data_IF_307679524616
#
_entry.id   IF_307679524616
#
_cell.length_a   1.000
_cell.length_b   1.000
_cell.length_c   1.000
_cell.angle_alpha   90.00
_cell.angle_beta   90.00
_cell.angle_gamma   90.00
#
_symmetry.space_group_name_H-M   'P 1'
#
loop_
_entity.id
_entity.type
_entity.pdbx_description
1 polymer ?
#
# COMPACT_ATOMS: atom_id res chain seq x y z
N UNK A 1 -50.87 -104.02 29.35
CA UNK A 1 -51.13 -105.17 29.54
C UNK A 1 -49.94 -106.20 29.40
N UNK A 2 -49.81 -107.10 29.75
CA UNK A 2 -48.36 -108.08 28.83
C UNK A 2 -49.72 -109.70 28.89
N UNK A 3 -49.52 -110.36 28.07
CA UNK A 3 -50.97 -111.34 27.82
C UNK A 3 -50.24 -112.40 28.99
N UNK A 4 -51.31 -113.14 29.36
CA UNK A 4 -52.08 -113.99 30.19
C UNK A 4 -51.50 -115.53 29.10
N UNK A 5 -50.97 -116.65 29.67
CA UNK A 5 -50.42 -117.73 29.51
C UNK A 5 -50.76 -118.89 30.50
N UNK A 6 -51.86 -119.75 29.84
CA UNK A 6 -52.78 -120.91 30.55
C UNK A 6 -51.99 -121.56 31.66
N UNK A 7 -52.53 -122.06 32.75
CA UNK A 7 -52.38 -123.08 34.09
C UNK A 7 -52.21 -124.52 32.81
N UNK A 8 -51.29 -125.40 33.20
CA UNK A 8 -51.10 -126.32 32.81
C UNK A 8 -50.53 -127.51 34.09
N UNK A 9 -51.62 -127.99 34.68
CA UNK A 9 -51.24 -129.09 35.76
C UNK A 9 -50.41 -130.42 35.11
N UNK A 10 -48.99 -130.47 35.00
CA UNK A 10 -48.25 -131.66 34.41
C UNK A 10 -47.48 -132.64 36.37
N UNK A 11 -47.49 -133.60 36.19
CA UNK A 11 -47.22 -134.51 36.95
C UNK A 11 -45.68 -134.46 37.88
N UNK A 12 -46.28 -135.34 38.89
CA UNK A 12 -44.89 -135.28 40.04
C UNK A 12 -43.79 -136.59 39.77
N UNK A 13 -42.46 -135.81 39.10
CA UNK A 13 -41.85 -135.79 38.59
C UNK A 13 -40.70 -136.57 39.47
N UNK A 14 -40.70 -137.50 39.73
CA UNK A 14 -39.28 -138.18 40.18
C UNK A 14 -38.05 -137.60 40.47
N UNK A 15 -37.70 -136.75 40.85
CA UNK A 15 -36.67 -136.13 40.97
C UNK A 15 -35.47 -136.62 41.05
N UNK A 16 -34.49 -136.50 40.19
CA UNK A 16 -32.99 -137.81 39.45
C UNK A 16 -32.23 -137.80 41.20
N UNK A 17 -31.86 -138.73 41.68
CA UNK A 17 -30.82 -138.73 42.44
C UNK A 17 -30.24 -137.55 42.80
N UNK A 18 -30.06 -136.55 43.58
CA UNK A 18 -29.14 -135.42 44.04
C UNK A 18 -28.13 -136.39 44.71
N UNK A 19 -27.01 -136.11 43.36
CA UNK A 19 -25.32 -136.60 42.84
C UNK A 19 -25.07 -135.19 43.90
N UNK A 20 -24.26 -135.80 44.91
CA UNK A 20 -22.69 -134.83 45.58
C UNK A 20 -21.61 -135.33 45.51
N UNK A 21 -21.00 -134.27 44.58
CA UNK A 21 -19.87 -135.04 43.59
C UNK A 21 -19.67 -136.39 43.62
N UNK A 22 -20.93 -136.77 42.33
CA UNK A 22 -21.06 -137.98 41.54
C UNK A 22 -21.23 -139.12 42.55
N UNK A 23 -21.67 -139.12 44.08
CA UNK A 23 -21.65 -140.44 45.45
C UNK A 23 -23.57 -140.30 45.48
N UNK A 24 -24.20 -141.22 45.53
CA UNK A 24 -25.12 -141.29 46.09
C UNK A 24 -25.66 -141.17 47.23
N UNK A 25 -26.89 -140.31 47.74
CA UNK A 25 -26.95 -140.15 49.51
C UNK A 25 -26.63 -141.26 50.37
N UNK A 26 -26.32 -142.60 50.13
CA UNK A 26 -26.12 -144.05 50.59
C UNK A 26 -24.82 -144.18 50.95
N UNK A 27 -23.71 -143.77 49.94
CA UNK A 27 -22.56 -144.34 50.04
C UNK A 27 -21.43 -143.22 50.64
N UNK A 28 -21.82 -141.47 50.41
CA UNK A 28 -21.53 -140.48 51.31
C UNK A 28 -20.90 -141.17 52.68
N UNK A 29 -20.47 -140.66 53.72
CA UNK A 29 -20.19 -140.97 55.02
C UNK A 29 -20.20 -139.83 55.39
N UNK A 30 -20.52 -139.68 56.99
CA UNK A 30 -21.43 -138.35 57.35
C UNK A 30 -20.14 -137.23 57.24
N UNK A 31 -18.56 -137.39 57.63
CA UNK A 31 -17.56 -136.58 57.62
C UNK A 31 -17.29 -136.07 56.32
N UNK A 32 -17.82 -136.57 54.99
CA UNK A 32 -17.81 -136.11 53.53
C UNK A 32 -18.65 -135.01 52.99
N UNK A 33 -20.02 -135.26 54.21
CA UNK A 33 -21.25 -134.15 53.96
C UNK A 33 -21.03 -133.42 54.24
N UNK A 34 -20.19 -133.23 55.79
CA UNK A 34 -19.94 -132.44 56.81
C UNK A 34 -19.15 -131.20 55.62
N UNK A 35 -17.77 -132.03 54.98
CA UNK A 35 -16.70 -131.19 54.38
C UNK A 35 -17.50 -130.60 52.94
N UNK A 36 -18.32 -131.75 52.50
CA UNK A 36 -19.19 -130.61 51.23
C UNK A 36 -19.87 -129.47 51.20
N UNK A 37 -20.54 -129.62 52.86
CA UNK A 37 -21.16 -128.61 53.51
C UNK A 37 -20.55 -126.90 53.81
N UNK A 38 -19.42 -127.34 54.76
CA UNK A 38 -18.36 -126.36 54.38
C UNK A 38 -17.81 -125.74 53.56
N UNK A 39 -17.57 -126.52 52.32
CA UNK A 39 -16.87 -126.41 50.73
C UNK A 39 -18.09 -125.41 50.87
N UNK A 40 -19.34 -125.52 50.75
CA UNK A 40 -20.52 -124.70 49.98
C UNK A 40 -20.59 -123.48 50.72
N UNK A 41 -20.69 -123.54 51.89
CA UNK A 41 -20.40 -122.19 52.49
C UNK A 41 -19.35 -120.93 52.50
N UNK A 42 -18.33 -121.76 52.08
CA UNK A 42 -17.25 -121.00 51.89
C UNK A 42 -17.00 -120.61 50.51
N UNK A 43 -17.72 -121.56 49.28
CA UNK A 43 -18.09 -120.95 47.96
C UNK A 43 -19.22 -120.11 47.96
N UNK A 44 -20.18 -119.81 49.10
CA UNK A 44 -21.36 -119.15 48.59
C UNK A 44 -20.60 -117.69 49.57
N UNK A 45 -19.69 -117.71 50.15
CA UNK A 45 -19.36 -116.34 51.18
C UNK A 45 -18.28 -115.60 50.25
N UNK A 46 -16.98 -116.89 49.51
CA UNK A 46 -16.62 -115.94 48.27
C UNK A 46 -17.34 -115.55 47.39
N UNK A 47 -18.02 -116.22 46.76
CA UNK A 47 -19.47 -115.62 45.75
C UNK A 47 -20.03 -114.02 46.44
N UNK A 48 -20.24 -114.12 47.83
CA UNK A 48 -20.31 -112.89 48.06
C UNK A 48 -19.85 -111.55 48.53
N UNK A 49 -18.49 -111.91 48.95
CA UNK A 49 -17.45 -111.12 48.83
C UNK A 49 -17.39 -110.25 47.14
N UNK A 50 -17.06 -111.37 46.41
CA UNK A 50 -17.03 -110.89 44.85
C UNK A 50 -18.26 -110.27 44.51
N UNK A 51 -19.75 -110.24 44.66
CA UNK A 51 -20.32 -109.50 44.31
C UNK A 51 -20.36 -108.00 45.13
N UNK A 52 -19.84 -108.08 46.38
CA UNK A 52 -20.20 -106.63 47.23
C UNK A 52 -18.82 -106.35 46.14
N UNK A 53 -17.54 -106.41 46.03
CA UNK A 53 -16.72 -105.65 45.19
C UNK A 53 -16.62 -105.57 43.90
N UNK A 54 -17.58 -105.97 43.08
CA UNK A 54 -17.93 -105.58 41.71
C UNK A 54 -19.39 -104.43 42.29
N UNK A 55 -20.12 -104.61 43.30
CA UNK A 55 -20.69 -103.29 43.13
C UNK A 55 -20.13 -102.37 43.93
N UNK A 56 -18.99 -102.02 44.57
CA UNK A 56 -18.53 -101.23 45.03
C UNK A 56 -17.80 -100.77 43.45
N UNK A 57 -16.93 -101.18 43.11
CA UNK A 57 -16.10 -101.30 41.84
C UNK A 57 -17.37 -100.54 40.70
N UNK A 58 -18.51 -101.01 40.42
CA UNK A 58 -19.75 -100.10 39.68
C UNK A 58 -20.06 -98.94 40.52
N UNK A 59 -20.26 -98.54 41.68
CA UNK A 59 -20.58 -97.62 42.08
C UNK A 59 -19.69 -96.26 42.17
N UNK A 60 -18.45 -96.53 42.39
CA UNK A 60 -16.93 -96.15 41.81
C UNK A 60 -16.89 -95.72 40.36
N UNK A 61 -17.05 -96.26 39.50
CA UNK A 61 -17.26 -95.78 38.04
C UNK A 61 -18.31 -95.28 37.96
N UNK A 62 -19.62 -95.09 38.39
CA UNK A 62 -20.99 -94.35 38.37
C UNK A 62 -20.63 -93.15 38.96
N UNK A 63 -20.26 -93.27 39.99
CA UNK A 63 -19.55 -91.98 40.42
C UNK A 63 -18.49 -90.80 39.82
N UNK A 64 -17.90 -91.20 39.43
CA UNK A 64 -16.60 -91.17 38.23
C UNK A 64 -17.28 -90.10 37.06
N UNK A 65 -18.22 -90.96 36.24
CA UNK A 65 -19.12 -90.69 35.33
C UNK A 65 -20.26 -89.86 35.86
N UNK A 66 -20.58 -89.44 36.65
CA UNK A 66 -21.48 -88.46 37.08
C UNK A 66 -20.95 -87.03 37.77
N UNK A 67 -19.41 -87.27 38.19
CA UNK A 67 -18.81 -86.28 38.32
C UNK A 67 -17.84 -85.56 36.99
N UNK A 68 -17.63 -86.43 35.80
CA UNK A 68 -17.37 -85.90 34.89
C UNK A 68 -18.43 -85.57 33.92
N UNK A 69 -19.47 -86.31 33.80
CA UNK A 69 -20.76 -85.12 33.02
C UNK A 69 -20.69 -83.97 33.71
N UNK A 70 -20.67 -83.79 35.06
CA UNK A 70 -21.47 -82.78 35.39
C UNK A 70 -20.29 -81.69 35.30
N UNK A 71 -18.67 -81.84 35.09
CA UNK A 71 -18.09 -81.10 34.76
C UNK A 71 -17.83 -80.40 33.81
N UNK A 72 -17.86 -81.84 32.64
CA UNK A 72 -17.98 -81.57 31.29
C UNK A 72 -19.29 -80.44 30.96
N UNK A 73 -20.68 -80.69 31.56
CA UNK A 73 -21.48 -79.91 31.44
C UNK A 73 -21.38 -78.13 31.58
N UNK A 74 -20.16 -77.83 32.76
CA UNK A 74 -20.23 -76.86 33.94
C UNK A 74 -19.06 -76.22 32.40
N UNK A 75 -18.39 -76.61 31.74
CA UNK A 75 -17.31 -75.78 31.01
C UNK A 75 -17.67 -75.83 29.81
N UNK A 76 -18.59 -76.51 29.15
CA UNK A 76 -19.92 -76.52 28.09
C UNK A 76 -20.65 -75.29 28.37
N UNK A 77 -21.28 -75.21 29.42
CA UNK A 77 -22.11 -73.41 29.78
C UNK A 77 -21.26 -72.57 29.73
N UNK A 78 -19.81 -72.25 30.40
CA UNK A 78 -18.69 -71.36 30.64
C UNK A 78 -18.59 -70.95 29.40
N UNK A 79 -18.17 -72.00 28.34
CA UNK A 79 -17.56 -71.81 27.12
C UNK A 79 -18.70 -70.91 25.65
N UNK A 80 -20.15 -71.44 26.08
CA UNK A 80 -21.23 -71.06 25.15
C UNK A 80 -21.25 -69.55 26.40
N UNK A 81 -21.03 -69.10 27.25
CA UNK A 81 -21.17 -67.91 27.54
C UNK A 81 -20.20 -66.72 27.21
N UNK A 82 -18.52 -67.38 27.42
CA UNK A 82 -18.04 -66.79 26.63
C UNK A 82 -17.62 -66.69 25.39
N UNK A 83 -18.19 -67.28 24.51
CA UNK A 83 -18.28 -67.14 22.80
C UNK A 83 -19.62 -66.29 22.71
N UNK A 84 -20.76 -65.89 23.86
CA UNK A 84 -21.25 -64.94 23.47
C UNK A 84 -20.99 -63.59 23.66
N UNK A 85 -19.90 -63.77 25.00
CA UNK A 85 -19.14 -62.61 25.36
C UNK A 85 -18.14 -61.74 24.19
N UNK A 86 -17.81 -62.60 23.47
CA UNK A 86 -16.43 -62.43 22.57
C UNK A 86 -18.25 -61.55 21.26
N UNK A 87 -18.84 -62.41 20.84
CA UNK A 87 -19.56 -61.85 19.80
C UNK A 87 -20.46 -60.56 20.18
N UNK A 88 -20.73 -60.14 21.48
CA UNK A 88 -21.08 -58.96 22.37
C UNK A 88 -19.89 -58.04 21.85
N UNK A 89 -19.27 -58.14 22.19
CA UNK A 89 -17.97 -57.18 22.40
C UNK A 89 -17.64 -57.16 20.58
N UNK A 90 -17.16 -58.07 19.88
CA UNK A 90 -17.13 -57.95 18.10
C UNK A 90 -18.50 -57.14 17.74
N UNK A 91 -19.50 -57.17 18.45
CA UNK A 91 -20.55 -56.13 17.74
C UNK A 91 -20.99 -54.99 18.56
N UNK A 92 -20.15 -54.55 19.47
CA UNK A 92 -19.63 -53.16 20.24
C UNK A 92 -18.39 -52.69 19.69
N UNK A 93 -17.51 -53.00 19.02
CA UNK A 93 -16.47 -52.51 18.58
C UNK A 93 -17.01 -51.92 16.91
N UNK A 94 -17.78 -53.66 16.42
CA UNK A 94 -17.74 -52.76 15.16
C UNK A 94 -19.14 -51.78 15.28
N UNK A 95 -19.73 -50.97 15.94
CA UNK A 95 -20.73 -49.89 16.73
C UNK A 95 -19.75 -48.60 16.41
N UNK A 96 -18.56 -48.99 17.22
CA UNK A 96 -17.78 -48.13 17.90
C UNK A 96 -17.08 -47.38 16.62
N UNK A 97 -16.36 -48.40 15.69
CA UNK A 97 -16.15 -48.09 13.97
C UNK A 97 -16.93 -47.16 13.53
N UNK A 98 -18.22 -47.55 13.07
CA UNK A 98 -18.85 -46.46 12.90
C UNK A 98 -19.16 -45.41 13.36
N UNK A 99 -19.41 -45.43 14.58
CA UNK A 99 -19.48 -44.01 15.36
C UNK A 99 -18.23 -43.08 15.15
N UNK A 100 -17.04 -43.73 15.15
CA UNK A 100 -15.64 -42.87 14.81
C UNK A 100 -15.68 -42.63 13.10
N UNK A 101 -16.36 -43.30 12.23
CA UNK A 101 -15.95 -43.06 11.20
C UNK A 101 -16.75 -42.14 10.84
N UNK A 102 -17.82 -42.05 11.40
CA UNK A 102 -19.37 -41.14 11.64
C UNK A 102 -18.60 -39.72 12.05
N UNK A 103 -17.92 -39.92 12.86
CA UNK A 103 -17.11 -38.32 13.82
C UNK A 103 -16.33 -37.78 12.77
N UNK A 104 -15.54 -38.74 11.88
CA UNK A 104 -14.40 -38.67 11.20
C UNK A 104 -15.07 -37.18 9.60
N UNK A 105 -16.26 -38.22 9.10
CA UNK A 105 -17.20 -37.50 8.44
C UNK A 105 -17.22 -35.96 8.63
N UNK A 106 -18.01 -35.87 9.75
CA UNK A 106 -18.77 -34.99 10.29
C UNK A 106 -17.41 -33.66 10.24
N UNK A 107 -15.81 -34.31 11.05
CA UNK A 107 -15.15 -32.81 10.96
C UNK A 107 -14.79 -32.48 9.94
N UNK A 108 -14.45 -33.54 8.70
CA UNK A 108 -13.89 -33.02 7.58
C UNK A 108 -14.86 -32.26 7.07
N UNK A 109 -16.26 -32.75 7.10
CA UNK A 109 -17.29 -31.73 6.48
C UNK A 109 -17.43 -29.90 7.32
N UNK A 110 -17.43 -30.33 8.51
CA UNK A 110 -17.42 -29.03 9.48
C UNK A 110 -16.11 -28.19 9.08
N UNK A 111 -15.29 -28.42 8.91
CA UNK A 111 -13.81 -28.03 8.84
C UNK A 111 -13.76 -27.15 7.14
N UNK A 112 -14.25 -28.24 5.93
CA UNK A 112 -14.32 -27.59 4.62
C UNK A 112 -15.49 -26.93 4.43
N UNK A 113 -16.35 -26.80 5.63
CA UNK A 113 -17.80 -25.76 5.41
C UNK A 113 -16.52 -24.68 5.62
N UNK A 114 -16.17 -24.50 7.12
CA UNK A 114 -15.68 -23.40 6.98
C UNK A 114 -14.65 -22.55 6.75
N UNK A 115 -13.84 -23.63 5.96
CA UNK A 115 -12.68 -22.71 4.65
C UNK A 115 -13.10 -21.83 3.76
N UNK A 116 -14.78 -22.84 2.83
CA UNK A 116 -15.53 -22.03 2.07
C UNK A 116 -16.04 -21.29 2.27
N UNK A 117 -16.54 -20.98 3.93
CA UNK A 117 -17.28 -19.80 4.41
C UNK A 117 -16.62 -18.66 4.38
N UNK A 118 -14.70 -18.57 4.97
CA UNK A 118 -13.74 -17.97 5.17
C UNK A 118 -13.28 -17.53 3.80
N UNK A 119 -13.11 -18.45 2.92
CA UNK A 119 -12.51 -18.00 1.24
C UNK A 119 -13.78 -16.86 0.47
N UNK A 120 -15.01 -17.22 1.03
CA UNK A 120 -16.24 -16.61 0.38
C UNK A 120 -16.25 -15.31 1.10
N UNK A 121 -16.05 -14.76 2.35
CA UNK A 121 -16.00 -13.67 2.91
C UNK A 121 -14.58 -12.72 3.11
N UNK A 122 -13.15 -13.25 2.06
CA UNK A 122 -12.39 -13.02 1.83
C UNK A 122 -12.17 -12.66 0.33
N UNK A 123 -13.33 -13.16 -0.31
CA UNK A 123 -13.28 -12.86 -1.64
C UNK A 123 -14.25 -11.42 -1.84
N UNK A 124 -15.67 -11.53 -1.09
CA UNK A 124 -16.69 -10.60 -0.93
C UNK A 124 -15.38 -9.15 -0.60
N UNK A 125 -14.83 -9.14 0.25
CA UNK A 125 -14.10 -8.08 1.01
C UNK A 125 -13.43 -7.73 0.76
N UNK A 126 -12.50 -8.34 -0.40
CA UNK A 126 -11.53 -8.22 -1.89
C UNK A 126 -12.21 -7.34 -2.95
N UNK A 127 -13.11 -7.93 -3.22
CA UNK A 127 -14.02 -7.30 -4.42
C UNK A 127 -14.48 -6.08 -4.11
N UNK A 128 -15.01 -5.52 -2.53
CA UNK A 128 -15.34 -4.07 -1.88
C UNK A 128 -14.04 -3.53 -1.75
N UNK A 129 -13.14 -3.73 -1.56
CA UNK A 129 -11.70 -3.47 -1.83
C UNK A 129 -11.14 -2.41 -2.91
N UNK A 130 -11.86 -3.66 -3.90
CA UNK A 130 -11.11 -3.40 -4.91
C UNK A 130 -11.64 -1.85 -5.89
N UNK A 131 -13.37 -2.66 -5.75
CA UNK A 131 -14.65 -1.47 -5.66
C UNK A 131 -14.28 0.43 -5.58
N UNK A 132 -13.61 0.25 -3.97
CA UNK A 132 -13.66 1.30 -3.07
C UNK A 132 -12.23 2.07 -3.73
N UNK A 133 -10.83 0.93 -4.10
CA UNK A 133 -10.18 1.42 -4.77
C UNK A 133 -10.15 2.47 -6.29
N UNK A 134 -10.90 1.51 -6.26
CA UNK A 134 -11.47 2.06 -8.35
C UNK A 134 -12.26 3.17 -8.39
N UNK A 135 -12.85 3.52 -7.25
CA UNK A 135 -13.83 4.84 -6.98
C UNK A 135 -12.78 5.96 -6.64
N UNK A 136 -11.85 5.10 -5.49
CA UNK A 136 -11.04 6.95 -5.19
C UNK A 136 -10.20 7.36 -6.25
N UNK A 137 -9.61 6.37 -6.79
CA UNK A 137 -9.09 6.68 -8.47
C UNK A 137 -9.47 7.28 -9.35
N UNK A 138 -10.88 7.34 -9.55
CA UNK A 138 -11.69 7.65 -10.36
C UNK A 138 -11.90 9.26 -10.28
N UNK A 139 -11.96 9.28 -8.63
CA UNK A 139 -12.31 10.66 -7.67
C UNK A 139 -11.06 11.55 -7.77
N UNK A 140 -10.08 10.94 -7.67
CA UNK A 140 -8.73 11.78 -7.76
C UNK A 140 -8.40 11.95 -9.06
N UNK A 141 -8.19 11.10 -10.34
CA UNK A 141 -8.68 11.60 -11.49
C UNK A 141 -9.48 12.74 -12.19
N UNK A 142 -10.65 12.70 -11.50
CA UNK A 142 -11.54 13.69 -11.99
C UNK A 142 -11.13 14.94 -10.94
N UNK A 143 -10.64 15.19 -10.03
CA UNK A 143 -10.66 16.57 -9.04
C UNK A 143 -8.93 17.00 -9.85
N UNK A 144 -8.27 16.15 -10.14
CA UNK A 144 -6.93 16.56 -10.82
C UNK A 144 -7.03 17.07 -12.60
N UNK A 145 -8.16 16.50 -13.36
CA UNK A 145 -8.65 17.25 -14.44
C UNK A 145 -9.37 18.05 -14.14
N UNK A 146 -10.07 18.53 -13.52
CA UNK A 146 -10.71 19.91 -12.90
C UNK A 146 -10.00 20.59 -12.44
N UNK A 147 -8.57 20.72 -11.55
CA UNK A 147 -7.80 21.47 -11.18
C UNK A 147 -6.91 22.11 -12.63
N UNK A 148 -6.86 20.99 -13.56
CA UNK A 148 -6.03 21.11 -14.88
C UNK A 148 -6.88 22.34 -15.22
N UNK A 149 -8.65 21.92 -15.85
CA UNK A 149 -9.18 22.79 -16.58
C UNK A 149 -8.88 24.16 -15.61
N UNK A 150 -9.38 24.36 -14.42
CA UNK A 150 -9.64 25.84 -13.89
C UNK A 150 -8.27 26.44 -13.78
N UNK A 151 -7.34 25.75 -13.95
CA UNK A 151 -5.92 26.79 -13.70
C UNK A 151 -5.83 27.14 -15.34
N UNK A 152 -6.47 26.20 -16.46
CA UNK A 152 -6.05 26.86 -17.67
C UNK A 152 -6.76 28.12 -18.08
N UNK A 153 -8.17 27.95 -17.91
CA UNK A 153 -9.23 28.86 -17.29
C UNK A 153 -8.57 30.32 -16.94
N UNK A 154 -8.12 30.15 -15.77
CA UNK A 154 -7.24 31.18 -15.09
C UNK A 154 -6.21 32.05 -15.97
N UNK A 155 -5.44 31.30 -16.78
CA UNK A 155 -4.41 31.46 -17.50
C UNK A 155 -5.01 32.15 -18.82
N UNK A 156 -5.47 31.84 -19.56
CA UNK A 156 -6.46 32.81 -20.50
C UNK A 156 -7.06 34.10 -20.04
N UNK A 157 -7.97 33.66 -18.92
CA UNK A 157 -8.43 35.13 -18.48
C UNK A 157 -7.33 35.95 -18.23
N UNK A 158 -6.50 35.49 -17.81
CA UNK A 158 -5.28 36.72 -17.35
C UNK A 158 -4.81 36.91 -18.68
N UNK A 159 -4.19 36.39 -19.66
CA UNK A 159 -3.91 37.12 -21.11
C UNK A 159 -5.21 37.25 -21.55
N UNK A 160 -6.37 37.62 -21.35
CA UNK A 160 -7.62 38.34 -22.15
C UNK A 160 -7.84 39.28 -20.55
N UNK A 161 -7.33 39.67 -19.83
CA UNK A 161 -7.23 41.41 -19.41
C UNK A 161 -5.91 42.13 -19.55
N UNK A 162 -5.11 41.19 -19.87
CA UNK A 162 -3.77 41.51 -20.27
C UNK A 162 -4.14 42.35 -21.88
N UNK A 163 -4.68 41.88 -22.91
CA UNK A 163 -4.82 42.15 -24.01
C UNK A 163 -6.21 42.76 -24.35
N UNK A 164 -6.75 43.50 -23.50
CA UNK A 164 -7.77 44.68 -23.18
C UNK A 164 -7.14 45.61 -22.55
N UNK A 165 -6.20 45.50 -22.27
CA UNK A 165 -5.25 46.49 -21.90
C UNK A 165 -4.02 46.93 -22.46
N UNK A 166 -3.42 46.46 -23.51
CA UNK A 166 -2.24 46.54 -23.96
C UNK A 166 -3.26 47.46 -25.54
N UNK A 167 -4.37 46.88 -25.95
CA UNK A 167 -4.90 47.18 -27.20
C UNK A 167 -5.01 48.64 -27.07
N UNK A 168 -6.10 49.49 -25.90
CA UNK A 168 -6.58 50.98 -25.90
C UNK A 168 -4.94 51.99 -25.81
N UNK A 169 -3.81 50.95 -25.12
CA UNK A 169 -2.83 51.66 -25.00
C UNK A 169 -1.68 51.57 -26.49
N UNK A 170 -1.62 50.87 -27.54
CA UNK A 170 -1.41 50.66 -28.61
C UNK A 170 -2.11 51.37 -29.75
N UNK A 171 -3.04 52.22 -29.35
CA UNK A 171 -4.09 52.60 -30.15
C UNK A 171 -3.79 54.56 -30.05
N UNK A 172 -3.23 54.76 -28.31
CA UNK A 172 -3.43 55.89 -27.68
C UNK A 172 -1.73 55.96 -28.65
N UNK A 173 -0.98 55.01 -28.19
CA UNK A 173 0.49 55.15 -28.89
C UNK A 173 0.63 55.24 -30.27
N UNK A 174 -0.47 54.93 -31.16
CA UNK A 174 -0.16 55.39 -32.22
C UNK A 174 -0.39 56.77 -33.00
N UNK A 175 -1.86 56.69 -31.79
CA UNK A 175 -2.44 58.06 -32.06
C UNK A 175 -1.61 59.59 -31.61
N UNK A 176 -0.79 59.08 -30.62
CA UNK A 176 0.25 60.09 -30.24
C UNK A 176 1.40 60.05 -31.28
N UNK A 177 1.77 59.10 -31.83
CA UNK A 177 2.81 58.98 -32.61
C UNK A 177 2.46 59.41 -34.25
N UNK A 178 1.27 59.69 -34.56
CA UNK A 178 0.82 59.99 -35.73
C UNK A 178 0.49 61.62 -35.55
N UNK A 179 0.13 61.88 -34.14
CA UNK A 179 -0.64 63.14 -34.07
C UNK A 179 0.95 64.17 -33.51
N UNK A 180 1.82 64.32 -32.69
CA UNK A 180 3.11 64.60 -32.56
C UNK A 180 3.77 64.96 -33.43
N UNK A 181 4.23 64.29 -34.28
CA UNK A 181 4.93 64.88 -35.66
C UNK A 181 4.42 66.14 -36.65
N UNK A 182 3.06 65.93 -36.69
CA UNK A 182 2.26 67.01 -37.17
C UNK A 182 1.93 68.79 -36.43
N UNK A 183 2.23 67.83 -34.76
CA UNK A 183 2.24 69.51 -34.09
C UNK A 183 3.10 69.99 -34.06
N UNK A 184 4.07 69.53 -33.93
CA UNK A 184 6.01 69.55 -34.09
C UNK A 184 6.08 70.48 -35.96
N UNK A 185 5.48 69.48 -36.55
CA UNK A 185 5.30 70.03 -38.19
C UNK A 185 4.47 71.82 -38.24
N UNK A 186 3.72 71.90 -37.90
CA UNK A 186 2.74 72.60 -37.51
C UNK A 186 3.48 73.85 -36.63
N UNK A 187 4.15 73.96 -35.58
CA UNK A 187 5.15 74.41 -34.53
C UNK A 187 6.25 75.07 -35.42
N UNK A 188 7.23 74.49 -35.90
CA UNK A 188 8.13 74.58 -36.57
C UNK A 188 8.06 75.65 -37.89
N UNK A 189 6.96 75.30 -38.71
CA UNK A 189 6.03 76.19 -39.58
C UNK A 189 6.24 77.65 -39.20
N UNK A 190 5.04 77.49 -37.98
CA UNK A 190 5.06 79.18 -37.12
C UNK A 190 6.78 79.42 -36.93
N UNK A 191 7.15 79.22 -35.97
CA UNK A 191 8.32 79.39 -35.84
C UNK A 191 9.07 79.99 -37.16
N UNK A 192 9.10 79.19 -38.02
CA UNK A 192 9.85 79.68 -38.95
C UNK A 192 8.89 81.11 -39.89
N UNK A 193 7.81 81.22 -39.95
CA UNK A 193 7.16 81.99 -40.45
C UNK A 193 7.40 83.23 -39.40
N UNK A 194 7.19 83.22 -38.15
CA UNK A 194 7.89 83.84 -37.00
C UNK A 194 9.43 85.11 -37.18
N UNK A 195 9.98 83.93 -37.95
CA UNK A 195 11.60 84.11 -37.83
C UNK A 195 11.80 84.53 -39.60
N UNK A 196 11.00 84.26 -40.44
CA UNK A 196 11.35 85.09 -41.68
C UNK A 196 11.51 86.38 -42.18
N UNK A 197 10.22 87.13 -41.54
CA UNK A 197 10.75 88.64 -41.54
C UNK A 197 11.28 89.37 -40.41
N UNK A 198 12.07 88.39 -39.53
CA UNK A 198 13.27 88.93 -38.27
C UNK A 198 15.06 88.64 -39.33
N UNK A 199 14.26 87.71 -40.31
CA UNK A 199 15.49 87.20 -41.21
C UNK A 199 15.97 88.38 -42.51
N UNK A 200 14.65 88.58 -42.93
CA UNK A 200 14.62 89.71 -44.30
C UNK A 200 15.14 91.32 -43.64
N UNK A 201 14.46 91.40 -42.39
CA UNK A 201 14.56 92.68 -41.31
C UNK A 201 16.79 92.66 -41.21
N UNK A 202 17.27 91.47 -41.03
CA UNK A 202 18.33 91.65 -40.37
C UNK A 202 19.32 91.51 -41.70
N UNK A 203 18.94 91.20 -43.35
CA UNK A 203 19.11 91.10 -44.23
C UNK A 203 19.55 92.62 -45.33
N UNK A 204 18.12 92.91 -44.80
CA UNK A 204 17.78 94.43 -44.96
C UNK A 204 19.41 95.44 -44.22
N UNK A 205 19.17 95.30 -42.99
CA UNK A 205 20.20 95.85 -41.96
C UNK A 205 21.44 95.61 -42.62
N UNK A 206 21.75 94.26 -42.65
CA UNK A 206 23.21 94.47 -43.41
C UNK A 206 23.31 94.51 -44.94
N UNK A 207 22.35 94.95 -45.69
CA UNK A 207 22.74 95.46 -46.84
C UNK A 207 23.07 97.13 -46.74
N UNK A 208 22.08 97.74 -45.78
CA UNK A 208 22.31 99.03 -45.46
C UNK A 208 23.54 99.10 -44.54
N UNK A 209 24.17 98.10 -43.99
CA UNK A 209 25.52 98.35 -43.26
C UNK A 209 26.66 98.63 -43.99
N UNK A 210 26.69 97.54 -45.44
CA UNK A 210 27.39 97.71 -46.14
C UNK A 210 27.27 98.84 -47.37
N UNK A 211 26.29 99.22 -47.30
CA UNK A 211 26.15 100.33 -48.28
C UNK A 211 26.75 101.36 -47.51
N UNK A 212 26.52 101.58 -45.77
CA UNK A 212 27.40 102.92 -45.25
C UNK A 212 28.70 102.71 -45.27
N UNK A 213 29.07 101.45 -45.55
CA UNK A 213 30.61 101.10 -45.13
C UNK A 213 31.03 101.50 -46.33
N UNK A 214 30.65 101.31 -47.68
CA UNK A 214 31.03 101.27 -49.09
C UNK A 214 30.52 102.86 -49.20
N UNK A 215 29.75 103.95 -48.41
CA UNK A 215 30.10 105.40 -48.51
C UNK A 215 31.18 105.83 -47.78
N UNK A 216 31.43 105.16 -46.16
CA UNK A 216 32.33 105.87 -45.67
C UNK A 216 34.00 105.26 -46.21
N UNK A 217 33.90 104.12 -46.90
CA UNK A 217 35.15 104.17 -47.83
C UNK A 217 35.29 105.00 -48.94
N UNK A 218 34.32 105.43 -49.70
CA UNK A 218 34.17 106.11 -50.63
C UNK A 218 34.91 107.99 -50.43
N UNK A 219 34.34 108.64 -48.95
CA UNK A 219 35.18 109.54 -48.50
C UNK A 219 36.06 109.64 -47.99
N UNK A 220 36.48 108.22 -46.97
CA UNK A 220 38.06 108.44 -46.59
C UNK A 220 38.96 108.56 -47.82
N UNK A 221 38.06 108.34 -49.02
CA UNK A 221 39.74 107.85 -50.26
C UNK A 221 39.65 109.62 -50.88
N UNK A 222 38.60 110.56 -50.80
CA UNK A 222 38.70 112.06 -50.93
C UNK A 222 39.94 112.85 -50.54
N UNK A 223 40.24 113.37 -51.40
CA UNK A 223 41.96 114.08 -51.60
C UNK A 223 41.84 115.31 -51.00
N UNK A 224 41.35 115.63 -50.36
CA UNK A 224 40.80 116.73 -49.53
C UNK A 224 40.56 116.69 -47.81
N UNK A 225 40.79 115.49 -47.31
CA UNK A 225 40.99 115.33 -45.71
C UNK A 225 42.53 114.76 -45.01
N UNK A 226 42.18 115.95 -44.02
CA UNK A 226 43.43 115.39 -42.95
C UNK A 226 43.79 113.95 -42.24
N UNK A 227 44.78 113.25 -42.86
CA UNK A 227 45.08 112.16 -42.59
C UNK A 227 45.27 111.74 -41.52
N UNK A 228 45.79 112.82 -40.39
CA UNK A 228 46.47 112.85 -39.14
C UNK A 228 45.37 112.64 -38.02
N UNK A 229 44.20 113.25 -38.49
CA UNK A 229 43.08 113.23 -37.73
C UNK A 229 42.14 112.14 -37.17
N UNK A 230 41.93 111.87 -38.75
CA UNK A 230 41.48 110.25 -38.97
C UNK A 230 41.48 109.08 -38.63
N UNK A 231 43.27 108.92 -38.60
CA UNK A 231 43.39 108.06 -38.16
C UNK A 231 43.05 107.90 -36.54
N UNK A 232 43.53 109.19 -35.72
CA UNK A 232 43.55 108.93 -34.09
C UNK A 232 41.66 109.13 -34.15
N UNK A 233 41.28 109.30 -34.57
CA UNK A 233 39.37 108.97 -35.03
C UNK A 233 39.09 107.45 -34.92
N UNK A 234 39.37 106.82 -36.15
CA UNK A 234 39.59 105.30 -36.36
C UNK A 234 40.45 104.78 -35.00
N UNK A 235 41.35 104.88 -34.57
CA UNK A 235 41.51 104.07 -33.65
C UNK A 235 40.73 104.17 -31.97
N UNK A 236 40.32 105.22 -32.18
CA UNK A 236 39.19 105.52 -31.01
C UNK A 236 38.01 104.79 -31.11
N UNK A 237 37.85 104.32 -32.30
CA UNK A 237 36.10 103.68 -32.74
C UNK A 237 36.95 101.99 -32.74
N UNK A 238 37.61 101.97 -33.08
CA UNK A 238 37.94 100.40 -33.01
C UNK A 238 38.40 99.93 -31.53
N UNK A 239 38.90 101.12 -30.76
CA UNK A 239 38.51 100.54 -29.35
C UNK A 239 37.20 100.38 -28.32
N UNK A 240 35.90 100.92 -29.30
CA UNK A 240 35.07 101.01 -28.64
C UNK A 240 34.29 99.69 -29.26
N UNK A 241 34.26 99.36 -29.91
CA UNK A 241 34.09 98.12 -30.53
C UNK A 241 34.58 96.68 -30.36
N UNK A 242 35.85 96.95 -30.28
CA UNK A 242 36.29 95.63 -28.89
C UNK A 242 35.47 95.32 -27.23
N UNK A 243 35.34 96.78 -27.02
CA UNK A 243 34.36 96.75 -25.80
C UNK A 243 32.92 95.84 -26.08
N UNK A 244 32.51 96.02 -27.58
CA UNK A 244 30.77 95.60 -27.25
C UNK A 244 30.98 94.05 -27.56
N UNK A 245 31.64 93.53 -28.18
CA UNK A 245 32.21 92.70 -28.90
C UNK A 245 32.83 91.68 -27.56
N UNK A 246 33.17 92.21 -26.43
CA UNK A 246 33.55 91.50 -25.11
C UNK A 246 31.95 91.24 -24.51
N UNK A 247 30.81 91.83 -24.69
CA UNK A 247 29.59 91.84 -24.08
C UNK A 247 28.60 90.92 -25.10
N UNK A 248 29.04 90.73 -26.16
CA UNK A 248 28.33 89.42 -26.89
C UNK A 248 27.91 87.90 -26.72
N UNK A 249 29.47 87.33 -25.96
CA UNK A 249 29.44 85.76 -26.00
C UNK A 249 29.10 85.09 -25.08
N UNK A 250 28.11 85.68 -24.14
CA UNK A 250 27.11 85.28 -22.74
C UNK A 250 26.00 84.71 -22.97
N UNK A 251 25.47 84.70 -24.05
CA UNK A 251 24.06 84.16 -24.74
C UNK A 251 24.17 83.48 -25.71
N UNK A 252 24.73 82.41 -25.73
CA UNK A 252 24.26 81.09 -26.33
C UNK A 252 24.23 79.62 -25.16
N UNK A 253 23.21 79.08 -25.34
CA UNK A 253 23.30 78.37 -24.57
C UNK A 253 23.55 76.79 -25.48
N UNK A 254 23.85 75.77 -24.99
CA UNK A 254 24.33 74.69 -26.71
C UNK A 254 23.29 73.64 -26.53
N UNK A 255 23.38 73.05 -27.52
CA UNK A 255 22.28 71.80 -27.54
C UNK A 255 22.93 71.10 -27.19
N UNK A 256 22.26 70.35 -26.50
CA UNK A 256 21.91 68.95 -25.52
C UNK A 256 22.19 67.82 -26.71
N UNK A 257 23.47 67.15 -26.70
CA UNK A 257 23.27 65.99 -27.25
C UNK A 257 22.74 64.98 -26.55
N UNK A 258 22.65 63.73 -27.23
CA UNK A 258 21.96 62.39 -26.76
C UNK A 258 22.75 61.90 -25.74
N UNK A 259 22.51 61.55 -25.27
CA UNK A 259 23.05 59.78 -24.58
C UNK A 259 22.45 59.30 -22.87
N UNK A 260 21.74 58.88 -23.00
CA UNK A 260 21.21 57.97 -21.50
C UNK A 260 21.19 56.36 -22.20
N UNK A 261 22.40 55.86 -22.39
CA UNK A 261 22.34 54.39 -22.51
C UNK A 261 21.79 53.68 -20.70
N UNK A 262 20.81 53.47 -20.83
CA UNK A 262 20.47 52.42 -19.71
C UNK A 262 20.99 51.13 -20.54
N UNK A 263 21.58 50.81 -19.42
CA UNK A 263 22.27 49.38 -19.26
C UNK A 263 21.02 48.54 -18.93
N UNK A 264 20.66 48.19 -19.34
CA UNK A 264 20.27 46.66 -18.86
C UNK A 264 21.64 45.49 -18.60
N UNK A 265 21.64 45.23 -17.09
CA UNK A 265 22.30 43.92 -17.15
C UNK A 265 21.86 42.67 -16.45
N UNK A 266 21.65 41.94 -17.52
CA UNK A 266 21.03 40.65 -17.45
C UNK A 266 21.40 40.05 -16.01
N UNK A 267 19.95 39.19 -14.96
CA UNK A 267 21.38 38.53 -14.17
C UNK A 267 21.60 36.71 -14.75
N UNK A 268 22.63 36.16 -14.33
CA UNK A 268 22.99 35.11 -14.79
C UNK A 268 22.05 34.50 -13.63
N UNK A 269 21.54 32.83 -14.48
CA UNK A 269 20.50 32.35 -13.58
C UNK A 269 21.77 31.18 -13.44
N UNK A 270 22.30 30.71 -12.06
CA UNK A 270 23.10 29.62 -11.44
C UNK A 270 22.33 28.45 -11.15
N UNK A 271 22.12 27.37 -11.79
CA UNK A 271 21.47 26.07 -11.42
C UNK A 271 22.46 25.36 -10.84
N UNK A 272 22.73 24.71 -9.61
CA UNK A 272 22.98 23.82 -9.22
C UNK A 272 22.37 22.49 -9.09
N UNK A 273 22.95 21.63 -9.98
CA UNK A 273 22.34 19.91 -9.78
C UNK A 273 23.07 18.97 -8.41
N UNK A 274 22.07 18.96 -7.90
CA UNK A 274 22.08 17.88 -6.72
C UNK A 274 22.01 16.94 -7.24
N UNK A 275 22.60 15.74 -7.03
CA UNK A 275 22.74 14.53 -7.34
C UNK A 275 22.27 13.23 -6.16
N UNK A 276 20.98 12.75 -6.41
CA UNK A 276 20.55 11.82 -5.25
C UNK A 276 20.57 10.67 -5.74
N UNK A 277 20.82 9.44 -5.25
CA UNK A 277 20.73 7.60 -5.45
C UNK A 277 19.20 8.03 -6.33
N UNK A 278 18.85 6.56 -6.88
CA UNK A 278 17.41 5.97 -7.43
C UNK A 278 16.95 5.34 -6.19
N UNK A 279 15.63 5.83 -6.07
CA UNK A 279 14.62 5.38 -5.60
C UNK A 279 13.47 6.23 -5.58
N UNK A 280 12.08 6.68 -5.83
CA UNK A 280 10.65 6.31 -5.74
C UNK A 280 10.49 8.06 -6.09
N UNK A 281 9.46 7.73 -6.64
CA UNK A 281 8.49 9.34 -7.31
C UNK A 281 9.17 10.51 -7.37
N UNK A 282 9.01 11.06 -8.42
CA UNK A 282 9.03 12.35 -9.08
C UNK A 282 8.39 13.44 -8.36
N UNK A 283 8.84 14.30 -7.25
CA UNK A 283 8.33 15.74 -7.33
C UNK A 283 9.12 17.11 -7.99
N UNK A 284 8.56 17.64 -8.92
CA UNK A 284 9.25 18.59 -9.13
C UNK A 284 8.47 19.53 -8.56
N UNK A 285 9.09 20.69 -7.13
CA UNK A 285 8.95 21.33 -7.01
C UNK A 285 9.94 22.72 -7.41
N UNK A 286 9.02 23.70 -8.04
CA UNK A 286 9.64 24.88 -8.43
C UNK A 286 9.97 25.94 -7.38
N UNK A 287 10.63 26.33 -6.69
CA UNK A 287 10.95 27.44 -5.86
C UNK A 287 11.06 28.77 -6.54
N UNK A 288 10.37 29.97 -6.85
CA UNK A 288 11.07 30.61 -7.21
C UNK A 288 11.03 31.52 -6.31
N UNK A 289 12.20 32.47 -5.42
CA UNK A 289 11.85 33.45 -4.66
C UNK A 289 12.29 34.50 -5.45
N UNK A 290 11.41 35.40 -5.68
CA UNK A 290 11.32 36.68 -5.93
C UNK A 290 11.77 37.73 -5.16
N UNK A 291 13.10 37.85 -4.84
CA UNK A 291 13.42 39.32 -3.85
C UNK A 291 13.46 40.61 -4.30
N UNK A 292 12.35 41.01 -3.61
CA UNK A 292 11.61 43.05 -4.11
C UNK A 292 12.70 43.61 -3.21
N UNK A 293 12.95 44.66 -3.72
CA UNK A 293 13.90 45.90 -3.52
C UNK A 293 12.77 46.88 -3.35
N UNK A 294 13.03 47.20 -1.81
CA UNK A 294 12.42 48.25 -1.59
C UNK A 294 13.40 49.74 -1.23
N UNK A 295 13.55 50.90 -2.13
CA UNK A 295 14.17 51.91 -1.68
C UNK A 295 13.32 52.94 -0.74
N UNK A 296 14.03 53.24 0.11
CA UNK A 296 13.72 54.90 0.74
C UNK A 296 15.01 54.94 1.28
N UNK A 297 15.90 55.81 1.62
CA UNK A 297 16.58 56.89 2.18
C UNK A 297 17.05 56.64 3.76
N UNK A 298 18.17 57.18 3.71
CA UNK A 298 19.28 57.37 4.42
C UNK A 298 18.83 58.06 5.91
N UNK A 299 19.77 57.83 6.93
CA UNK A 299 20.37 57.77 8.24
C UNK A 299 21.51 57.28 8.24
N UNK A 300 22.42 58.35 8.69
CA UNK A 300 23.73 58.52 9.12
C UNK A 300 23.92 58.10 10.72
N UNK A 301 24.43 57.09 10.49
CA UNK A 301 25.60 57.40 12.33
C UNK A 301 26.45 56.14 12.15
N UNK A 302 27.66 57.09 12.50
CA UNK A 302 29.08 56.26 12.58
C UNK A 302 29.08 55.74 14.11
N UNK A 303 30.11 54.18 14.00
CA UNK A 303 31.34 54.26 15.03
C UNK A 303 31.05 52.61 14.51
N UNK A 304 32.60 52.58 14.97
CA UNK A 304 33.56 51.74 14.94
C UNK A 304 33.87 49.74 16.05
N UNK A 305 33.95 49.28 15.69
CA UNK A 305 33.71 47.90 15.48
C UNK A 305 34.13 47.06 17.19
N UNK A 306 33.75 46.06 17.61
CA UNK A 306 33.83 45.37 18.55
C UNK A 306 33.27 44.24 19.02
N UNK A 307 34.53 43.07 19.14
CA UNK A 307 34.04 41.54 20.60
C UNK A 307 32.80 40.57 20.49
N UNK A 308 33.41 39.63 19.99
CA UNK A 308 33.32 38.27 20.41
C UNK A 308 32.27 38.46 22.15
N UNK A 309 31.11 37.74 22.38
CA UNK A 309 30.90 36.79 23.17
C UNK A 309 29.78 35.89 23.21
N UNK A 310 30.17 33.89 22.91
CA UNK A 310 29.06 33.11 23.13
C UNK A 310 28.89 33.35 24.51
N UNK A 311 28.13 32.84 25.08
CA UNK A 311 28.20 31.81 26.44
C UNK A 311 27.17 30.32 25.59
N UNK A 312 27.14 29.23 25.55
CA UNK A 312 27.11 27.60 26.00
C UNK A 312 25.89 28.37 26.98
N UNK A 313 24.36 27.40 26.65
CA UNK A 313 23.94 27.01 28.04
C UNK A 313 23.19 25.70 27.96
N UNK A 314 23.94 24.64 28.44
CA UNK A 314 23.59 22.68 28.87
C UNK A 314 22.58 22.90 29.87
N UNK A 315 21.99 21.57 29.30
CA UNK A 315 20.80 21.06 30.02
C UNK A 315 19.60 21.12 29.64
N UNK A 316 18.74 19.98 29.29
CA UNK A 316 18.63 18.89 29.65
C UNK A 316 18.52 18.00 28.57
#
# INVERSE_FOLDING_TARGET
QPPKKDAKKKKAEVKPPTLINGLTKEEITREQIEEHVVRLREMLDREREERNYFQLERDKIQSFREVTDRKLAEVKAELKILEKAIEDDEAHHLVGIKVFKQKMKHLLCEHHNTVTELEADIATSTDLLEDEQSQLEADLYKEMMGILVEMQESSCEDVFKELLLVRPLQIEMEELQSSVPKKINVAQKQADLSLRPLEDELTAMNVHVEKIQAQLHALFSAPNLDQTAVTEITDKVEFSENVCKSMTKTHLLPERNGDQKFCYQEPELTVEFLCLPPNRFLLFLFVVTLKCFRSSNKFKYQTHPGGQKEPRATSN
#
